data_IF_586395747569
#
_entry.id   IF_586395747569
#
_cell.length_a   1.000
_cell.length_b   1.000
_cell.length_c   1.000
_cell.angle_alpha   90.00
_cell.angle_beta   90.00
_cell.angle_gamma   90.00
#
_symmetry.space_group_name_H-M   'P 1'
#
loop_
_entity.id
_entity.type
_entity.pdbx_description
1 polymer ?
#
# COMPACT_ATOMS: atom_id res chain seq x y z
N UNK A 1 -39.92 5.09 34.90
CA UNK A 1 -39.49 3.88 34.11
C UNK A 1 -38.84 4.06 33.11
N UNK A 2 -39.10 4.53 31.78
CA UNK A 2 -38.59 5.47 30.47
C UNK A 2 -36.84 5.36 30.47
N UNK A 3 -36.25 6.34 31.70
CA UNK A 3 -34.95 6.23 31.84
C UNK A 3 -34.35 5.79 32.24
N UNK A 4 -34.54 4.21 32.78
CA UNK A 4 -34.18 3.53 33.55
C UNK A 4 -33.61 2.80 32.27
N UNK A 5 -34.73 2.19 31.15
CA UNK A 5 -34.51 1.28 30.42
C UNK A 5 -33.87 2.13 28.99
N UNK A 6 -33.67 3.08 28.88
CA UNK A 6 -32.71 3.76 28.14
C UNK A 6 -31.00 4.00 28.43
N UNK A 7 -31.13 3.70 29.97
CA UNK A 7 -29.71 3.27 29.99
C UNK A 7 -29.14 1.83 30.22
N UNK A 8 -29.80 1.13 30.68
CA UNK A 8 -29.73 -0.09 30.18
C UNK A 8 -29.49 -0.58 29.12
N UNK A 9 -30.09 0.09 28.10
CA UNK A 9 -29.89 -0.11 26.37
C UNK A 9 -28.99 0.11 26.07
N UNK A 10 -28.46 1.27 26.11
CA UNK A 10 -27.07 1.94 26.40
C UNK A 10 -26.03 1.56 26.57
N UNK A 11 -25.89 1.11 28.42
CA UNK A 11 -24.86 -0.40 28.62
C UNK A 11 -25.28 -1.04 28.03
N UNK A 12 -25.87 -2.33 27.27
CA UNK A 12 -25.91 -2.86 26.86
C UNK A 12 -25.39 -3.28 25.34
N UNK A 13 -25.72 -1.76 24.58
CA UNK A 13 -25.06 -1.57 23.45
C UNK A 13 -23.55 -1.13 23.75
N UNK A 14 -22.66 -0.35 24.83
CA UNK A 14 -21.29 -0.02 24.95
C UNK A 14 -20.98 -1.46 25.33
N UNK A 15 -21.59 -2.38 26.17
CA UNK A 15 -20.75 -4.00 26.26
C UNK A 15 -20.96 -5.03 25.01
N UNK A 16 -21.91 -4.57 24.15
CA UNK A 16 -21.83 -5.29 22.88
C UNK A 16 -20.65 -4.58 21.75
N UNK A 17 -20.47 -3.42 21.80
CA UNK A 17 -19.50 -2.45 21.43
C UNK A 17 -17.85 -3.23 21.73
N UNK A 18 -17.47 -2.91 22.57
CA UNK A 18 -16.30 -3.63 23.87
C UNK A 18 -16.11 -5.07 23.39
N UNK A 19 -17.01 -6.18 22.94
CA UNK A 19 -16.94 -7.63 22.45
C UNK A 19 -16.54 -7.26 21.03
N UNK A 20 -17.22 -6.96 20.17
CA UNK A 20 -16.70 -6.24 19.10
C UNK A 20 -15.55 -6.04 18.91
N UNK A 21 -14.91 -5.05 19.62
CA UNK A 21 -14.05 -4.69 19.33
C UNK A 21 -12.89 -5.43 19.99
N UNK A 22 -12.50 -6.28 20.89
CA UNK A 22 -11.68 -7.04 21.39
C UNK A 22 -11.89 -8.70 20.43
N UNK A 23 -12.74 -8.37 19.73
CA UNK A 23 -12.89 -9.75 18.78
C UNK A 23 -11.85 -9.57 17.84
N UNK A 24 -12.06 -8.12 17.29
CA UNK A 24 -11.38 -7.52 16.07
C UNK A 24 -10.02 -7.57 16.70
N UNK A 25 -9.20 -7.20 17.39
CA UNK A 25 -8.43 -6.66 18.14
C UNK A 25 -7.36 -7.90 17.82
N UNK A 26 -8.29 -9.63 18.78
CA UNK A 26 -7.37 -10.34 18.91
C UNK A 26 -7.57 -11.19 17.91
N UNK A 27 -8.07 -11.17 16.40
CA UNK A 27 -8.10 -11.92 14.99
C UNK A 27 -6.36 -11.02 14.44
N UNK A 28 -6.76 -9.30 14.99
CA UNK A 28 -5.58 -9.01 14.25
C UNK A 28 -4.02 -9.14 14.73
N UNK A 29 -4.13 -9.63 15.98
CA UNK A 29 -2.73 -9.67 16.94
C UNK A 29 -2.52 -11.63 16.11
N UNK A 30 -3.24 -12.16 16.02
CA UNK A 30 -3.04 -13.71 15.41
C UNK A 30 -2.94 -14.15 14.01
N UNK A 31 -3.14 -12.55 13.32
CA UNK A 31 -2.74 -12.83 11.77
C UNK A 31 -1.42 -11.88 11.72
N UNK A 32 -0.80 -11.27 12.25
CA UNK A 32 0.44 -10.70 12.64
C UNK A 32 1.53 -11.83 13.01
N UNK A 33 0.88 -12.51 13.63
CA UNK A 33 2.25 -13.68 14.24
C UNK A 33 2.24 -14.60 13.25
N UNK A 34 0.89 -15.06 12.57
CA UNK A 34 1.13 -15.94 11.22
C UNK A 34 1.58 -15.46 10.51
N UNK A 35 1.72 -13.89 9.75
CA UNK A 35 2.27 -13.76 8.93
C UNK A 35 4.02 -13.21 9.17
N UNK A 36 4.34 -13.17 10.30
CA UNK A 36 5.68 -13.08 10.49
C UNK A 36 6.46 -14.94 10.60
N UNK A 37 5.42 -15.85 11.03
CA UNK A 37 6.14 -17.33 11.02
C UNK A 37 6.56 -17.15 9.49
N UNK A 38 5.33 -16.82 8.58
CA UNK A 38 5.09 -17.20 7.01
C UNK A 38 6.81 -16.29 6.75
N UNK A 39 6.69 -15.28 6.77
CA UNK A 39 7.68 -14.32 6.35
C UNK A 39 9.15 -14.85 6.79
N UNK A 40 9.37 -16.10 8.39
CA UNK A 40 10.22 -16.52 8.55
C UNK A 40 10.72 -17.48 7.51
N UNK A 41 9.95 -18.32 7.79
CA UNK A 41 9.69 -19.44 6.83
C UNK A 41 10.32 -19.33 5.55
N UNK A 42 9.92 -18.66 4.68
CA UNK A 42 10.65 -17.82 3.33
C UNK A 42 11.74 -17.40 3.53
N UNK A 43 12.22 -17.04 4.27
CA UNK A 43 13.65 -16.73 4.83
C UNK A 43 14.56 -17.82 4.85
N UNK A 44 14.17 -18.22 5.61
CA UNK A 44 14.61 -19.88 5.80
C UNK A 44 14.87 -21.02 4.97
N UNK A 45 13.83 -20.37 3.45
CA UNK A 45 13.99 -21.24 2.58
C UNK A 45 12.92 -22.24 2.33
N UNK A 46 11.75 -22.61 3.43
CA UNK A 46 10.62 -23.22 3.85
C UNK A 46 9.27 -22.55 3.58
N UNK A 47 9.32 -22.90 1.77
CA UNK A 47 8.75 -21.84 0.85
C UNK A 47 7.13 -22.66 1.09
N UNK A 48 7.00 -24.65 1.32
CA UNK A 48 5.61 -24.37 1.55
C UNK A 48 5.06 -23.98 3.09
N UNK A 49 6.16 -24.39 4.04
CA UNK A 49 5.29 -23.25 4.72
C UNK A 49 5.12 -21.78 5.14
N UNK A 50 5.70 -21.11 4.28
CA UNK A 50 5.72 -19.89 3.94
C UNK A 50 4.26 -19.77 3.54
N UNK A 51 3.68 -20.36 2.65
CA UNK A 51 2.75 -20.75 1.37
C UNK A 51 1.54 -20.67 1.92
N UNK A 52 1.76 -22.04 3.22
CA UNK A 52 0.84 -22.31 4.00
C UNK A 52 0.45 -21.28 4.87
N UNK A 53 1.10 -20.96 5.90
CA UNK A 53 0.90 -19.73 7.06
C UNK A 53 0.82 -18.67 5.83
N UNK A 54 0.42 -17.88 5.58
CA UNK A 54 0.62 -16.62 4.50
C UNK A 54 -1.54 -16.85 3.85
N UNK A 55 -1.06 -18.44 3.16
CA UNK A 55 -3.01 -18.57 2.99
C UNK A 55 -3.57 -18.87 4.09
N UNK A 56 -3.19 -19.16 5.60
CA UNK A 56 -3.95 -18.99 6.98
C UNK A 56 -4.65 -17.29 6.84
N UNK A 57 -3.87 -16.24 6.66
CA UNK A 57 -3.97 -15.34 6.99
C UNK A 57 -4.77 -14.40 5.53
N UNK A 58 -4.78 -15.33 4.09
CA UNK A 58 -5.44 -15.03 3.25
C UNK A 58 -7.16 -15.18 3.47
N UNK A 59 -6.88 -16.06 4.31
CA UNK A 59 -8.60 -16.68 4.65
C UNK A 59 -9.14 -15.88 5.81
N UNK A 60 -8.84 -14.97 6.18
CA UNK A 60 -9.17 -14.21 7.03
C UNK A 60 -9.26 -12.27 6.59
N UNK A 61 -8.34 -12.34 5.94
CA UNK A 61 -8.16 -10.70 5.07
C UNK A 61 -7.77 -11.28 3.32
N UNK A 62 -8.63 -11.56 2.80
CA UNK A 62 -8.70 -11.80 1.25
C UNK A 62 -7.72 -11.07 0.46
N UNK A 63 -7.66 -9.54 1.18
CA UNK A 63 -7.61 -8.22 0.14
C UNK A 63 -6.23 -7.60 1.35
N UNK A 64 -5.65 -7.99 2.01
CA UNK A 64 -4.20 -8.13 2.62
C UNK A 64 -3.11 -7.84 1.31
N UNK A 65 -2.96 -6.61 0.58
CA UNK A 65 -1.93 -6.35 -0.44
C UNK A 65 -0.57 -7.00 -0.07
N UNK A 66 -0.11 -6.88 1.11
CA UNK A 66 0.90 -7.03 1.88
C UNK A 66 1.32 -9.22 1.85
N UNK A 67 0.26 -9.37 2.31
CA UNK A 67 0.09 -11.06 2.32
C UNK A 67 -0.22 -11.45 1.13
N UNK A 68 -1.12 -11.02 0.01
CA UNK A 68 -0.94 -11.16 -1.44
C UNK A 68 0.53 -11.50 -1.96
N UNK A 69 1.44 -10.40 -1.73
CA UNK A 69 2.43 -10.08 -2.53
C UNK A 69 3.60 -11.07 -1.77
N UNK A 70 3.21 -11.63 -0.66
CA UNK A 70 4.68 -12.60 0.15
C UNK A 70 3.92 -13.54 -0.35
N UNK A 71 2.92 -14.13 -0.73
CA UNK A 71 2.74 -14.92 -0.82
C UNK A 71 2.51 -15.81 -2.62
N UNK A 72 2.82 -14.40 -3.81
CA UNK A 72 2.98 -14.75 -5.08
C UNK A 72 4.35 -14.97 -4.97
N UNK A 73 5.35 -13.66 -4.34
CA UNK A 73 6.70 -14.20 -4.39
C UNK A 73 7.16 -15.86 -3.71
N UNK A 74 6.09 -16.49 -2.64
CA UNK A 74 6.33 -17.91 -2.15
C UNK A 74 6.01 -18.91 -3.14
N UNK A 75 4.73 -18.55 -4.58
CA UNK A 75 4.43 -19.35 -5.23
C UNK A 75 5.54 -19.36 -6.74
N UNK A 76 6.30 -17.95 -6.66
CA UNK A 76 7.00 -18.18 -7.63
C UNK A 76 8.67 -18.88 -6.96
N UNK A 77 9.24 -18.74 -6.12
CA UNK A 77 10.03 -19.69 -5.67
C UNK A 77 9.78 -21.57 -5.09
N UNK A 78 8.23 -21.63 -5.59
CA UNK A 78 7.70 -22.89 -5.52
C UNK A 78 7.45 -23.00 -6.66
N UNK A 79 8.09 -22.30 -7.97
CA UNK A 79 7.79 -22.62 -9.49
C UNK A 79 6.15 -22.82 -9.53
N UNK A 80 5.15 -22.39 -9.19
CA UNK A 80 3.93 -22.17 -9.54
C UNK A 80 3.88 -21.13 -10.06
N UNK A 81 3.96 -20.83 -11.05
CA UNK A 81 4.11 -19.51 -12.02
C UNK A 81 2.93 -19.17 -12.14
N UNK A 82 1.61 -19.88 -12.83
CA UNK A 82 0.68 -19.45 -12.81
C UNK A 82 -0.44 -19.29 -11.29
N UNK A 83 -0.04 -19.72 -10.68
CA UNK A 83 -1.17 -19.27 -9.52
C UNK A 83 -0.29 -17.91 -8.74
N UNK A 84 1.38 -17.56 -9.00
CA UNK A 84 1.58 -16.17 -8.54
C UNK A 84 1.40 -15.28 -9.65
N UNK A 85 0.84 -15.57 -11.11
CA UNK A 85 0.74 -14.59 -11.54
C UNK A 85 -0.97 -14.02 -11.17
N UNK A 86 -1.54 -14.81 -11.33
CA UNK A 86 -3.27 -14.74 -10.65
C UNK A 86 -3.46 -13.92 -9.34
N UNK A 87 -2.11 -14.36 -8.05
CA UNK A 87 -2.09 -13.12 -7.34
C UNK A 87 -1.81 -11.80 -7.63
N UNK A 88 -0.55 -11.30 -8.26
CA UNK A 88 -0.26 -10.43 -8.95
C UNK A 88 -1.44 -9.66 -9.73
N UNK A 89 -2.05 -10.17 -10.34
CA UNK A 89 -3.00 -9.63 -11.38
C UNK A 89 -4.24 -9.25 -10.60
N UNK A 90 -4.51 -10.23 -9.30
CA UNK A 90 -5.32 -9.81 -8.34
C UNK A 90 -4.72 -8.17 -7.46
N UNK A 91 -3.35 -8.00 -7.17
CA UNK A 91 -2.86 -6.59 -6.49
C UNK A 91 -2.89 -5.74 -7.13
N UNK A 92 -2.79 -6.21 -8.98
CA UNK A 92 -2.71 -4.86 -10.14
C UNK A 92 -4.35 -4.17 -10.28
N UNK A 93 -5.20 -5.19 -9.97
CA UNK A 93 -6.18 -4.86 -10.24
C UNK A 93 -7.21 -4.00 -8.94
N UNK A 94 -6.12 -4.06 -7.16
CA UNK A 94 -6.77 -2.76 -6.49
C UNK A 94 -6.55 -1.75 -6.89
N UNK A 95 -7.94 -0.98 -6.10
CA UNK A 95 -7.89 0.49 -6.12
C UNK A 95 -6.36 0.88 -5.25
N UNK A 96 -5.49 1.30 -6.64
CA UNK A 96 -4.75 2.60 -6.20
C UNK A 96 -4.47 3.20 -5.15
N UNK A 97 -4.32 3.36 -3.72
CA UNK A 97 -4.29 3.69 -2.77
C UNK A 97 -2.96 3.31 -1.59
N UNK A 98 -1.89 4.36 -2.10
CA UNK A 98 -0.86 3.84 -1.52
C UNK A 98 -0.94 5.04 -0.18
N UNK A 99 -2.27 5.59 0.29
CA UNK A 99 -2.73 6.86 0.95
C UNK A 99 -2.00 8.16 0.68
N UNK A 100 -1.45 8.39 -0.51
CA UNK A 100 -0.96 9.87 -0.71
C UNK A 100 -2.08 10.68 -1.82
N UNK A 101 -3.29 10.30 -1.29
CA UNK A 101 -3.88 10.96 -2.72
C UNK A 101 -3.62 12.73 -1.87
N UNK A 102 -2.98 13.41 -3.14
CA UNK A 102 -2.69 14.62 -3.27
C UNK A 102 -4.34 15.66 -3.99
N UNK A 103 -4.37 17.00 -4.56
CA UNK A 103 -4.90 17.57 -4.55
C UNK A 103 -3.96 18.38 -5.94
N UNK A 104 -3.84 18.70 -6.93
CA UNK A 104 -3.13 19.10 -7.54
C UNK A 104 -3.68 20.46 -8.48
N UNK A 105 -3.64 21.27 -8.83
CA UNK A 105 -3.51 22.69 -9.46
C UNK A 105 -3.13 23.25 -10.45
N UNK A 106 -3.20 23.33 -11.50
CA UNK A 106 -2.71 23.75 -12.51
C UNK A 106 -2.26 25.60 -11.92
N UNK A 107 -1.26 25.79 -12.81
CA UNK A 107 -1.05 27.67 -11.96
C UNK A 107 -2.34 28.56 -12.60
N UNK A 108 -2.94 29.26 -11.60
CA UNK A 108 -4.03 29.92 -11.95
C UNK A 108 -5.49 29.60 -11.81
N UNK A 109 -5.20 27.99 -12.09
CA UNK A 109 -6.85 26.95 -11.92
C UNK A 109 -7.50 26.95 -10.37
N UNK A 110 -8.64 27.45 -10.49
CA UNK A 110 -9.48 26.98 -8.89
C UNK A 110 -9.72 25.51 -8.71
N UNK A 111 -9.42 24.96 -10.00
CA UNK A 111 -9.96 23.26 -10.32
C UNK A 111 -9.07 22.58 -9.53
N UNK A 112 -8.96 21.63 -8.53
CA UNK A 112 -7.73 20.97 -8.26
C UNK A 112 -8.26 19.44 -9.30
N UNK A 113 -7.25 18.82 -9.46
CA UNK A 113 -7.35 17.49 -10.16
C UNK A 113 -6.78 16.64 -8.95
N UNK A 114 -7.67 15.05 -8.45
CA UNK A 114 -7.06 14.16 -7.92
C UNK A 114 -5.72 13.72 -8.41
N UNK A 115 -4.92 12.88 -7.67
CA UNK A 115 -3.74 12.22 -7.89
C UNK A 115 -3.48 11.48 -6.76
N UNK A 116 -2.38 10.92 -6.91
CA UNK A 116 -1.30 10.17 -6.28
C UNK A 116 0.13 10.80 -6.53
N UNK A 117 0.51 10.56 -5.59
CA UNK A 117 1.98 11.18 -5.13
C UNK A 117 2.72 9.45 -5.56
N UNK A 118 3.71 10.26 -6.60
CA UNK A 118 4.14 8.59 -6.54
C UNK A 118 5.75 8.97 -6.48
N UNK A 119 6.57 10.12 -6.12
CA UNK A 119 7.65 10.32 -5.31
C UNK A 119 7.78 12.21 -4.97
N UNK A 120 8.17 12.16 -3.42
CA UNK A 120 8.60 12.97 -3.63
C UNK A 120 9.64 13.89 -3.59
N UNK A 121 10.47 13.62 -4.13
CA UNK A 121 12.15 13.54 -3.65
C UNK A 121 12.43 13.03 -5.86
N UNK A 122 11.84 13.28 -6.38
CA UNK A 122 12.92 13.13 -8.20
C UNK A 122 13.77 14.23 -7.87
N UNK A 123 14.90 13.95 -7.24
CA UNK A 123 16.03 14.95 -7.74
C UNK A 123 17.08 14.87 -9.10
N UNK A 124 17.22 16.28 -9.76
CA UNK A 124 18.38 16.17 -10.97
C UNK A 124 18.87 15.50 -10.24
N UNK A 125 19.80 14.64 -10.42
CA UNK A 125 21.33 14.47 -10.53
C UNK A 125 21.98 15.48 -10.87
N UNK A 126 23.14 16.23 -10.38
CA UNK A 126 23.32 17.53 -11.02
C UNK A 126 24.82 16.28 -12.05
N UNK A 127 24.72 16.94 -13.06
CA UNK A 127 25.88 15.99 -14.38
C UNK A 127 26.89 15.38 -13.63
N UNK A 128 27.59 14.94 -12.27
CA UNK A 128 28.30 14.40 -11.58
C UNK A 128 28.30 12.96 -11.51
N UNK A 129 26.78 12.22 -11.64
CA UNK A 129 26.61 11.42 -11.02
C UNK A 129 26.19 10.33 -12.76
N UNK A 130 27.14 9.96 -13.04
CA UNK A 130 27.57 8.40 -14.09
C UNK A 130 25.55 7.99 -14.21
N UNK A 131 25.15 8.49 -15.60
CA UNK A 131 24.92 8.03 -16.20
C UNK A 131 24.70 7.84 -18.16
N UNK A 132 24.67 6.44 -18.50
CA UNK A 132 25.08 6.38 -19.50
C UNK A 132 24.32 7.42 -20.72
N UNK A 133 25.26 7.71 -21.54
CA UNK A 133 24.92 9.04 -22.83
C UNK A 133 23.78 8.56 -23.74
N UNK A 134 23.45 7.13 -23.68
CA UNK A 134 22.54 7.10 -24.81
C UNK A 134 20.70 6.64 -24.41
N UNK A 135 20.12 6.43 -23.29
CA UNK A 135 18.79 7.34 -23.08
C UNK A 135 18.43 7.92 -22.40
N UNK A 136 18.41 9.13 -22.32
CA UNK A 136 16.85 9.79 -21.93
C UNK A 136 17.03 11.43 -22.56
N UNK A 137 16.50 11.68 -23.75
CA UNK A 137 16.25 12.74 -24.05
C UNK A 137 15.02 13.28 -23.19
N UNK A 138 14.74 14.21 -22.39
CA UNK A 138 13.70 15.46 -22.20
C UNK A 138 14.69 16.27 -21.26
N UNK A 139 14.88 17.50 -22.19
CA UNK A 139 14.81 18.52 -21.70
C UNK A 139 14.02 19.14 -20.75
N UNK A 140 14.04 19.15 -19.58
CA UNK A 140 13.62 19.07 -18.38
C UNK A 140 13.17 20.78 -17.79
N UNK A 141 14.33 21.46 -18.25
CA UNK A 141 14.96 22.55 -18.33
C UNK A 141 13.59 23.55 -17.85
N UNK A 142 12.53 23.66 -18.99
CA UNK A 142 11.48 24.25 -18.82
C UNK A 142 10.69 24.03 -17.72
N UNK A 143 11.09 23.41 -16.66
CA UNK A 143 10.32 23.05 -15.52
C UNK A 143 11.16 23.57 -14.34
N UNK A 144 12.36 23.64 -14.44
CA UNK A 144 13.34 23.94 -13.59
C UNK A 144 12.99 26.29 -13.47
N UNK A 145 12.83 26.30 -12.26
CA UNK A 145 12.86 27.97 -12.14
C UNK A 145 14.30 28.70 -11.85
N UNK A 146 14.02 29.63 -12.42
CA UNK A 146 15.67 30.66 -13.02
C UNK A 146 15.76 30.94 -11.32
N UNK A 147 15.27 30.73 -10.15
CA UNK A 147 15.68 31.61 -8.77
C UNK A 147 15.97 30.02 -7.77
N UNK A 148 15.83 29.11 -8.40
CA UNK A 148 16.10 27.45 -7.50
C UNK A 148 17.44 27.83 -7.07
N UNK A 149 17.46 27.91 -5.82
CA UNK A 149 18.73 27.76 -5.01
C UNK A 149 18.95 26.37 -4.63
N UNK A 150 19.72 25.00 -5.30
CA UNK A 150 19.71 23.93 -5.10
C UNK A 150 18.94 22.59 -5.42
N UNK A 151 18.75 21.83 -5.34
CA UNK A 151 18.38 20.77 -5.61
C UNK A 151 16.01 21.09 -6.24
N UNK A 152 15.73 20.95 -7.22
CA UNK A 152 14.20 21.34 -7.13
C UNK A 152 13.78 20.01 -6.99
N UNK A 153 12.84 19.63 -5.87
CA UNK A 153 11.92 18.90 -5.91
C UNK A 153 11.14 18.21 -6.83
N UNK A 154 11.06 17.69 -7.70
CA UNK A 154 9.95 17.22 -8.68
C UNK A 154 9.29 16.27 -7.90
N UNK A 155 8.32 16.83 -8.50
CA UNK A 155 6.67 15.40 -7.69
C UNK A 155 5.92 14.66 -8.77
N UNK A 156 6.54 13.77 -8.76
CA UNK A 156 5.88 12.50 -9.70
C UNK A 156 4.45 12.22 -9.23
N UNK A 157 2.89 12.58 -10.01
CA UNK A 157 1.93 12.07 -9.44
C UNK A 157 1.11 11.19 -10.37
N UNK A 158 0.55 10.41 -10.70
CA UNK A 158 -0.53 10.24 -11.05
C UNK A 158 -1.67 10.27 -11.14
N UNK A 159 -2.36 11.30 -12.19
CA UNK A 159 -3.95 11.86 -12.33
C UNK A 159 -4.45 11.04 -12.20
N UNK A 160 -5.23 10.53 -11.43
CA UNK A 160 -6.49 9.89 -11.51
C UNK A 160 -7.64 10.15 -12.30
N UNK A 161 -8.08 9.42 -12.78
CA UNK A 161 -9.22 9.23 -14.04
C UNK A 161 -10.68 9.55 -13.39
N UNK A 162 -11.57 10.74 -14.32
CA UNK A 162 -12.55 10.74 -13.55
C UNK A 162 -13.60 10.08 -13.77
#
# INVERSE_FOLDING_TARGET
MKKLSKKIIAASIVQLLILLFSSVALYAQDADKIFSNGEKAFAEGKYQDAEKSFGQVLEKDPDNYKVLRAQADTKIKLEKFQEAEMLLDRILAMPESRGRNVLVFEKGSAKGRKAELVDEKVMVLDDSGYVDADHVDEDISQFVKDDAIGPVPHFRVFILSS
#
